data_IF_135224189362
#
_entry.id   IF_135224189362
#
_cell.length_a   1.000
_cell.length_b   1.000
_cell.length_c   1.000
_cell.angle_alpha   90.00
_cell.angle_beta   90.00
_cell.angle_gamma   90.00
#
_symmetry.space_group_name_H-M   'P 1'
#
loop_
_entity.id
_entity.type
_entity.pdbx_description
1 polymer ?
#
# COMPACT_ATOMS: atom_id res chain seq x y z
N UNK A 1 9.40 16.48 -23.14
CA UNK A 1 10.16 17.43 -21.94
C UNK A 1 11.07 16.73 -21.09
N UNK A 2 12.54 16.71 -21.30
CA UNK A 2 13.28 16.02 -20.66
C UNK A 2 14.13 17.08 -19.45
N UNK A 3 14.17 16.79 -18.36
CA UNK A 3 14.94 17.64 -17.23
C UNK A 3 16.42 17.91 -17.86
N UNK A 4 16.96 19.28 -17.57
CA UNK A 4 18.22 19.84 -17.62
C UNK A 4 19.08 18.94 -16.69
N UNK A 5 20.06 18.04 -17.55
CA UNK A 5 20.59 17.88 -16.50
C UNK A 5 21.47 18.10 -15.23
N UNK A 6 21.94 19.09 -15.18
CA UNK A 6 21.45 20.40 -13.41
C UNK A 6 20.41 20.02 -12.86
N UNK A 7 19.46 20.02 -13.16
CA UNK A 7 18.00 19.59 -12.59
C UNK A 7 17.66 18.24 -11.84
N UNK A 8 18.44 17.31 -12.75
CA UNK A 8 18.35 16.07 -12.39
C UNK A 8 19.35 15.86 -11.36
N UNK A 9 20.52 16.27 -11.16
CA UNK A 9 21.71 16.43 -10.40
C UNK A 9 21.22 16.96 -9.09
N UNK A 10 20.32 17.92 -9.24
CA UNK A 10 19.76 18.09 -7.81
C UNK A 10 18.74 17.90 -7.41
N UNK A 11 18.11 17.36 -8.11
CA UNK A 11 16.65 16.36 -7.83
C UNK A 11 17.49 15.04 -7.00
N UNK A 12 18.35 14.67 -7.84
CA UNK A 12 19.05 13.51 -7.13
C UNK A 12 19.55 13.44 -5.47
N UNK A 13 20.80 14.30 -5.37
CA UNK A 13 20.44 15.23 -4.38
C UNK A 13 19.78 15.37 -3.33
N UNK A 14 18.65 15.92 -3.65
CA UNK A 14 17.59 16.03 -2.45
C UNK A 14 17.10 15.05 -1.94
N UNK A 15 16.64 14.09 -3.23
CA UNK A 15 16.24 12.38 -3.00
C UNK A 15 16.91 11.34 -2.05
N UNK A 16 18.23 11.68 -2.27
CA UNK A 16 19.13 11.35 -0.92
C UNK A 16 19.10 11.93 0.30
N UNK A 17 19.15 13.29 0.51
CA UNK A 17 19.10 14.00 1.51
C UNK A 17 18.37 13.94 2.77
N UNK A 18 16.91 13.38 1.58
CA UNK A 18 15.19 13.32 2.31
C UNK A 18 14.70 11.68 2.33
N UNK A 19 15.82 11.04 2.28
CA UNK A 19 15.72 9.68 1.95
C UNK A 19 14.91 8.94 2.66
N UNK A 20 14.74 9.55 4.09
CA UNK A 20 13.98 8.98 5.16
C UNK A 20 12.52 9.39 4.90
N UNK A 21 12.48 9.91 4.29
CA UNK A 21 10.85 10.49 4.11
C UNK A 21 10.50 9.46 2.83
N UNK A 22 11.00 9.43 1.68
CA UNK A 22 10.93 8.76 0.74
C UNK A 22 10.69 6.93 0.78
N UNK A 23 11.80 6.72 1.65
CA UNK A 23 11.96 5.22 1.64
C UNK A 23 12.13 4.72 3.33
N UNK A 24 10.63 4.95 3.36
CA UNK A 24 10.09 3.72 4.33
C UNK A 24 10.82 2.39 4.52
N UNK A 25 11.12 1.67 5.80
CA UNK A 25 11.23 0.58 6.22
C UNK A 25 9.98 -0.42 6.32
N UNK A 26 9.72 -1.54 6.53
CA UNK A 26 9.42 -2.51 7.07
C UNK A 26 8.85 -2.04 8.77
N UNK A 27 10.12 -1.54 9.77
CA UNK A 27 9.99 -1.08 10.50
C UNK A 27 9.29 0.31 10.79
N UNK A 28 8.95 0.81 9.68
CA UNK A 28 8.35 2.31 10.12
C UNK A 28 6.63 2.22 9.66
N UNK A 29 6.09 1.07 9.23
CA UNK A 29 4.33 0.61 9.09
C UNK A 29 4.02 0.41 10.84
N UNK A 30 4.06 1.82 11.33
CA UNK A 30 3.43 1.57 12.66
C UNK A 30 1.70 1.99 12.78
N UNK A 31 1.16 1.70 12.02
CA UNK A 31 -0.32 2.57 11.85
C UNK A 31 -1.85 1.87 11.38
N UNK A 32 -1.71 0.12 12.20
CA UNK A 32 -2.86 -0.47 12.08
C UNK A 32 -2.99 -0.99 13.21
N UNK A 33 -4.03 -0.37 14.39
CA UNK A 33 -4.09 -1.10 15.61
C UNK A 33 -4.29 -2.23 15.59
N UNK A 34 -3.59 -3.28 15.99
CA UNK A 34 -4.05 -4.65 16.07
C UNK A 34 -4.80 -5.58 16.48
N UNK A 35 -5.85 -4.29 17.04
CA UNK A 35 -7.37 -5.10 17.76
C UNK A 35 -8.26 -5.04 16.88
N UNK A 36 -7.70 -3.60 15.34
CA UNK A 36 -9.12 -3.91 14.42
C UNK A 36 -9.52 -4.42 13.10
N UNK A 37 -8.25 -5.05 13.11
CA UNK A 37 -8.29 -6.45 11.82
C UNK A 37 -7.11 -7.30 12.14
N UNK A 38 -7.41 -8.52 12.40
CA UNK A 38 -6.71 -9.85 12.50
C UNK A 38 -7.42 -10.92 11.44
N UNK A 39 -6.38 -11.39 10.44
CA UNK A 39 -6.97 -12.23 9.60
C UNK A 39 -5.94 -13.24 9.79
N UNK A 40 -6.34 -14.21 9.44
CA UNK A 40 -5.85 -15.96 9.22
C UNK A 40 -5.95 -16.07 8.07
N UNK A 41 -4.52 -16.35 7.59
CA UNK A 41 -3.52 -16.62 6.57
C UNK A 41 -3.58 -18.58 6.36
N UNK A 42 -4.06 -18.77 5.30
CA UNK A 42 -3.74 -20.14 4.79
C UNK A 42 -2.47 -20.32 4.33
N UNK A 43 -1.21 -20.56 4.67
CA UNK A 43 0.06 -20.35 4.03
C UNK A 43 0.59 -20.33 2.77
N UNK A 44 1.28 -19.28 2.26
CA UNK A 44 2.52 -19.51 0.96
C UNK A 44 3.61 -19.36 1.77
N UNK A 45 5.05 -19.22 1.36
CA UNK A 45 6.02 -19.27 1.37
C UNK A 45 7.17 -17.83 2.17
N UNK A 46 5.73 -16.61 1.90
CA UNK A 46 5.69 -15.38 2.22
C UNK A 46 5.60 -15.06 3.74
N UNK A 47 4.78 -15.59 4.31
CA UNK A 47 3.97 -15.54 5.59
C UNK A 47 5.28 -15.47 6.49
N UNK A 48 6.52 -16.16 6.36
CA UNK A 48 7.16 -16.14 7.83
C UNK A 48 7.60 -14.40 8.27
N UNK A 49 8.07 -14.26 7.00
CA UNK A 49 9.04 -12.47 7.13
C UNK A 49 7.96 -11.68 7.49
N UNK A 50 6.55 -11.52 7.04
CA UNK A 50 5.36 -10.65 7.98
C UNK A 50 5.42 -11.61 9.32
N UNK A 51 5.02 -12.36 9.69
CA UNK A 51 5.28 -12.57 10.85
C UNK A 51 6.30 -12.58 11.60
N UNK A 52 7.42 -12.61 11.11
CA UNK A 52 8.81 -11.90 11.91
C UNK A 52 8.25 -10.42 12.13
N UNK A 53 7.90 -9.68 11.19
CA UNK A 53 7.81 -8.59 11.12
C UNK A 53 6.63 -7.88 12.21
N UNK A 54 5.94 -8.41 12.88
CA UNK A 54 4.77 -8.48 13.39
C UNK A 54 3.35 -7.89 13.01
N UNK A 55 3.82 -8.00 11.24
CA UNK A 55 2.40 -7.67 10.61
C UNK A 55 1.09 -8.81 10.95
N UNK A 56 1.27 -9.60 11.05
CA UNK A 56 0.47 -10.60 11.23
C UNK A 56 0.74 -11.35 12.46
N UNK A 57 -0.27 -11.92 13.02
CA UNK A 57 -0.11 -12.75 14.43
C UNK A 57 -1.29 -14.13 14.20
N UNK A 58 -1.13 -15.03 14.89
CA UNK A 58 -1.87 -16.59 14.79
C UNK A 58 -3.05 -15.90 15.92
N UNK A 59 -3.83 -17.05 15.51
CA UNK A 59 -5.10 -16.64 16.93
C UNK A 59 -5.74 -17.74 16.83
N UNK A 60 -6.32 -18.36 18.13
CA UNK A 60 -7.01 -19.44 18.21
C UNK A 60 -8.51 -18.89 18.27
N UNK A 61 -9.24 -19.65 17.63
CA UNK A 61 -10.54 -19.32 17.51
C UNK A 61 -10.74 -18.15 16.52
N UNK A 62 -11.54 -17.94 15.87
CA UNK A 62 -11.87 -16.58 14.93
C UNK A 62 -12.73 -16.47 15.32
N UNK A 63 -13.90 -15.34 15.27
CA UNK A 63 -15.03 -15.14 15.31
C UNK A 63 -15.84 -14.69 13.99
N UNK A 64 -14.37 -14.03 12.86
CA UNK A 64 -15.05 -14.18 11.51
C UNK A 64 -13.65 -14.68 10.60
N UNK A 65 -13.97 -15.73 9.21
CA UNK A 65 -13.20 -15.80 8.64
C UNK A 65 -13.50 -15.70 7.06
N UNK A 66 -12.65 -15.01 6.28
CA UNK A 66 -12.24 -14.85 4.82
C UNK A 66 -11.78 -15.48 4.39
N UNK A 67 -12.10 -15.96 2.79
CA UNK A 67 -11.19 -17.03 1.82
C UNK A 67 -10.53 -16.35 1.66
N UNK A 68 -8.93 -17.45 1.04
CA UNK A 68 -8.05 -17.09 0.56
C UNK A 68 -8.27 -17.92 -0.94
N UNK A 69 -8.13 -17.15 -1.44
CA UNK A 69 -7.59 -16.79 -3.62
C UNK A 69 -7.17 -16.35 -3.80
N UNK A 70 -6.40 -17.57 -4.68
CA UNK A 70 -5.56 -16.96 -5.72
C UNK A 70 -5.83 -16.77 -6.77
N UNK A 71 -5.21 -16.23 -7.65
CA UNK A 71 -5.15 -14.89 -8.70
C UNK A 71 -4.01 -15.10 -9.67
N UNK A 72 -3.72 -15.50 -10.75
CA UNK A 72 -3.38 -15.51 -11.37
C UNK A 72 -3.14 -13.81 -12.45
N UNK A 73 -1.94 -13.33 -12.38
CA UNK A 73 -1.91 -11.69 -12.54
C UNK A 73 -1.36 -12.14 -14.39
N UNK A 74 -1.71 -11.10 -14.99
CA UNK A 74 -1.84 -10.92 -16.43
C UNK A 74 0.02 -11.28 -16.76
N UNK A 75 1.02 -11.02 -15.82
CA UNK A 75 2.52 -11.24 -15.82
C UNK A 75 2.60 -12.70 -15.95
N UNK A 76 1.94 -13.62 -15.58
CA UNK A 76 1.95 -14.83 -15.21
C UNK A 76 1.99 -15.22 -14.22
N UNK A 77 2.76 -14.35 -12.76
CA UNK A 77 3.03 -14.29 -11.53
C UNK A 77 1.83 -15.08 -10.81
N UNK A 78 1.43 -15.90 -9.65
CA UNK A 78 0.37 -15.82 -8.74
C UNK A 78 0.56 -14.78 -7.82
N UNK A 79 -0.83 -14.68 -6.84
CA UNK A 79 -0.86 -13.83 -6.14
C UNK A 79 -2.04 -14.14 -5.03
N UNK A 80 -1.99 -14.42 -3.84
CA UNK A 80 -2.44 -14.66 -2.94
C UNK A 80 -3.65 -13.33 -2.69
N UNK A 81 -4.83 -13.66 -2.83
CA UNK A 81 -6.09 -12.00 -2.15
C UNK A 81 -6.83 -12.80 -1.27
N UNK A 82 -6.98 -12.32 -0.12
CA UNK A 82 -8.37 -12.05 0.58
C UNK A 82 -9.56 -11.62 0.02
N UNK A 83 -10.24 -12.61 0.19
CA UNK A 83 -12.08 -12.07 -0.31
C UNK A 83 -12.77 -11.48 0.88
N UNK A 84 -12.83 -10.42 0.93
CA UNK A 84 -13.36 -9.03 2.33
C UNK A 84 -14.78 -8.90 1.36
N UNK A 85 -15.42 -9.71 0.72
CA UNK A 85 -16.88 -9.63 0.17
C UNK A 85 -17.53 -9.58 1.06
N UNK A 86 -18.07 -10.66 2.17
CA UNK A 86 -18.95 -10.22 3.25
C UNK A 86 -18.06 -9.40 4.39
N UNK A 87 -16.99 -9.35 4.46
CA UNK A 87 -16.44 -8.12 5.41
C UNK A 87 -16.72 -6.63 5.05
N UNK A 88 -17.14 -6.63 3.70
CA UNK A 88 -16.98 -5.22 3.32
C UNK A 88 -18.59 -5.08 2.77
N UNK A 89 -19.77 -6.12 2.83
CA UNK A 89 -20.85 -5.46 3.31
C UNK A 89 -21.08 -5.12 4.73
N UNK A 90 -20.78 -5.83 5.75
CA UNK A 90 -20.47 -5.47 7.28
C UNK A 90 -19.82 -4.07 8.17
N UNK A 91 -19.03 -3.62 6.93
CA UNK A 91 -18.40 -2.41 7.47
C UNK A 91 -19.54 -1.24 6.76
N UNK A 92 -19.65 -0.25 7.75
CA UNK A 92 -19.93 1.01 6.95
C UNK A 92 -19.37 1.76 5.79
N UNK A 93 -19.97 2.19 5.07
CA UNK A 93 -19.31 3.46 3.93
C UNK A 93 -18.44 4.61 4.17
N UNK A 94 -17.37 4.33 4.24
CA UNK A 94 -16.76 5.84 4.28
C UNK A 94 -17.18 7.18 3.83
N UNK A 95 -17.56 8.14 4.97
CA UNK A 95 -18.20 8.87 4.26
C UNK A 95 -17.11 10.15 3.67
N UNK A 96 -15.54 9.86 3.47
CA UNK A 96 -14.93 10.86 3.20
C UNK A 96 -14.12 9.79 1.69
N UNK A 97 -15.05 9.94 0.66
CA UNK A 97 -14.30 9.37 -1.10
C UNK A 97 -12.85 10.00 -1.17
N UNK A 98 -12.21 8.92 -1.93
CA UNK A 98 -11.31 9.85 -2.53
C UNK A 98 -11.44 10.75 -2.80
N UNK A 99 -10.39 12.13 -3.48
CA UNK A 99 -10.76 12.88 -4.76
C UNK A 99 -10.96 12.54 -6.12
N UNK A 100 -11.59 13.48 -6.87
CA UNK A 100 -12.17 13.14 -8.06
C UNK A 100 -10.42 13.49 -8.86
N UNK A 101 -10.44 12.39 -9.47
CA UNK A 101 -9.14 12.51 -10.51
C UNK A 101 -8.67 13.83 -11.42
N UNK A 102 -10.42 14.34 -11.90
CA UNK A 102 -10.62 15.58 -13.05
C UNK A 102 -10.02 16.53 -12.40
N UNK A 103 -10.72 16.87 -10.79
CA UNK A 103 -9.71 17.86 -10.03
C UNK A 103 -8.33 17.88 -9.76
N UNK A 104 -8.12 17.14 -9.24
CA UNK A 104 -6.74 16.59 -9.20
C UNK A 104 -5.54 17.15 -10.77
N UNK A 105 -6.56 16.95 -11.84
CA UNK A 105 -5.76 16.69 -13.24
C UNK A 105 -6.03 18.40 -13.42
N UNK A 106 -6.98 19.23 -13.45
CA UNK A 106 -7.36 20.45 -13.49
C UNK A 106 -6.47 21.42 -12.74
N UNK A 107 -6.11 20.94 -11.10
CA UNK A 107 -6.02 21.81 -10.43
C UNK A 107 -4.45 22.01 -10.64
N UNK A 108 -3.73 20.62 -11.50
CA UNK A 108 -2.22 20.59 -11.78
C UNK A 108 -1.95 21.15 -13.55
N UNK A 109 -3.31 21.90 -13.88
CA UNK A 109 -3.57 22.44 -15.20
C UNK A 109 -2.70 23.72 -15.97
N UNK A 110 -1.66 24.04 -16.07
CA UNK A 110 -1.02 25.40 -16.34
C UNK A 110 0.36 25.17 -15.70
N UNK A 111 0.86 24.51 -14.82
CA UNK A 111 2.53 24.17 -13.62
C UNK A 111 3.40 23.71 -15.31
N UNK A 112 4.84 24.38 -15.06
CA UNK A 112 5.70 24.00 -16.43
C UNK A 112 6.23 22.35 -15.89
N UNK A 113 5.89 22.45 -14.42
CA UNK A 113 6.84 20.98 -14.23
C UNK A 113 6.04 20.09 -13.42
N UNK A 114 5.99 18.83 -13.74
CA UNK A 114 5.04 18.09 -12.89
C UNK A 114 6.05 16.44 -12.01
N UNK A 115 5.50 16.44 -11.21
CA UNK A 115 6.36 15.11 -10.76
C UNK A 115 5.41 14.37 -10.05
N UNK A 116 5.84 12.59 -10.38
CA UNK A 116 5.01 12.10 -9.58
C UNK A 116 5.23 11.06 -8.76
N UNK A 117 4.58 10.80 -7.48
CA UNK A 117 5.77 9.48 -6.28
C UNK A 117 4.32 8.74 -6.62
N UNK A 118 4.70 7.34 -6.07
CA UNK A 118 3.94 6.34 -5.50
C UNK A 118 3.72 6.02 -4.00
N UNK A 119 2.75 5.65 -3.49
CA UNK A 119 3.89 5.12 -2.26
C UNK A 119 3.70 3.79 -1.95
N UNK A 120 4.95 3.55 -2.13
CA UNK A 120 5.48 1.86 -2.09
C UNK A 120 4.48 1.24 -1.21
N UNK A 121 3.54 0.03 -0.89
CA UNK A 121 2.59 -0.86 -0.05
C UNK A 121 1.86 0.23 0.41
N UNK A 122 1.31 1.44 0.28
CA UNK A 122 0.51 2.80 0.83
C UNK A 122 -0.67 2.24 2.11
N UNK A 123 -0.77 0.91 1.76
CA UNK A 123 -1.91 0.29 3.13
C UNK A 123 -1.38 -0.69 3.71
N UNK A 124 0.18 -0.41 4.42
CA UNK A 124 0.77 -1.32 4.97
C UNK A 124 1.06 -0.22 5.96
#
# INVERSE_FOLDING_TARGET
MTLVPEDESRLISFLWENKDVFAWSLADMLRIDQDFQCHHLSISLGYRKLLAAGLIREIPYPTWLANVVIVRKANGKWRMCTDYTDLNKACPKDPYPLPNIDWLVDGASGFALLSFMDAYSGYN
#
